data_IF_404456570418
#
_entry.id   IF_404456570418
#
_cell.length_a   1.000
_cell.length_b   1.000
_cell.length_c   1.000
_cell.angle_alpha   90.00
_cell.angle_beta   90.00
_cell.angle_gamma   90.00
#
_symmetry.space_group_name_H-M   'P 1'
#
loop_
_entity.id
_entity.type
_entity.pdbx_description
1 polymer ?
#
# COMPACT_ATOMS: atom_id res chain seq x y z
N UNK A 1 12.66 -17.02 -0.74
CA UNK A 1 11.59 -16.17 -1.01
C UNK A 1 11.77 -14.92 -1.18
N UNK A 2 11.28 -14.55 -2.28
CA UNK A 2 11.13 -13.38 -2.90
C UNK A 2 10.71 -12.06 -1.86
N UNK A 3 11.48 -10.81 -1.52
CA UNK A 3 11.04 -10.04 -0.74
C UNK A 3 10.17 -8.93 -1.21
N UNK A 4 8.88 -8.55 -0.47
CA UNK A 4 8.03 -7.63 -0.80
C UNK A 4 8.41 -6.51 0.40
N UNK A 5 8.18 -5.08 0.76
CA UNK A 5 8.64 -4.44 1.59
C UNK A 5 6.33 -4.39 1.39
N UNK A 6 6.01 -3.55 2.66
CA UNK A 6 4.98 -3.06 3.09
C UNK A 6 5.16 -1.94 3.98
N UNK A 7 3.97 -0.91 3.24
CA UNK A 7 4.07 0.46 3.83
C UNK A 7 2.71 0.67 3.85
N UNK A 8 2.50 0.75 5.40
CA UNK A 8 1.31 0.75 6.34
C UNK A 8 0.65 2.09 6.86
N UNK A 9 0.18 2.80 6.40
CA UNK A 9 -0.30 3.86 7.45
C UNK A 9 -1.09 3.71 8.41
N UNK A 10 -0.88 4.82 9.72
CA UNK A 10 -1.68 4.11 10.80
C UNK A 10 -2.92 5.09 11.02
N UNK A 11 -3.24 5.84 10.32
CA UNK A 11 -4.78 6.42 10.11
C UNK A 11 -5.62 4.94 10.09
N UNK A 12 -6.41 5.19 10.91
CA UNK A 12 -7.28 3.90 11.02
C UNK A 12 -6.44 2.11 11.03
N UNK A 13 -5.44 2.75 12.48
CA UNK A 13 -4.57 1.36 12.23
C UNK A 13 -5.35 0.09 12.57
N UNK A 14 -5.91 -0.04 13.04
CA UNK A 14 -6.89 -1.61 13.57
C UNK A 14 -7.06 -1.86 12.38
N UNK A 15 -7.91 -1.06 11.06
CA UNK A 15 -8.48 -1.56 10.20
C UNK A 15 -7.47 -1.73 9.10
N UNK A 16 -5.97 -1.05 9.75
CA UNK A 16 -5.22 -1.53 8.38
C UNK A 16 -3.97 -2.67 8.52
N UNK A 17 -3.82 -2.70 9.95
CA UNK A 17 -3.59 -4.51 10.66
C UNK A 17 -4.14 -5.49 9.77
N UNK A 18 -5.82 -5.27 10.02
CA UNK A 18 -6.43 -6.32 9.46
C UNK A 18 -6.13 -6.22 7.51
N UNK A 19 -5.47 -5.73 7.25
CA UNK A 19 -4.95 -5.41 5.66
C UNK A 19 -4.20 -5.88 5.68
N UNK A 20 -3.11 -6.10 7.19
CA UNK A 20 -1.33 -6.49 6.47
C UNK A 20 -1.86 -8.32 6.76
N UNK A 21 -2.52 -8.09 7.64
CA UNK A 21 -3.03 -9.99 7.85
C UNK A 21 -3.16 -10.77 6.05
N UNK A 22 -4.57 -9.75 5.67
CA UNK A 22 -4.78 -10.52 4.13
C UNK A 22 -3.44 -10.02 3.19
N UNK A 23 -2.57 -8.77 3.36
CA UNK A 23 -1.72 -8.53 2.32
C UNK A 23 -0.54 -9.69 2.56
N UNK A 24 -0.35 -10.55 3.92
CA UNK A 24 0.78 -11.12 4.63
C UNK A 24 -0.12 -12.90 4.08
N UNK A 25 -1.11 -13.09 3.74
CA UNK A 25 -1.57 -14.23 3.48
C UNK A 25 -1.65 -14.28 2.13
N UNK A 26 -2.06 -13.22 1.08
CA UNK A 26 -1.95 -13.44 -0.24
C UNK A 26 -0.49 -13.20 -1.09
N UNK A 27 0.62 -12.79 -0.12
CA UNK A 27 2.17 -12.61 -0.63
C UNK A 27 2.33 -14.11 -0.34
N UNK A 28 2.27 -14.74 0.95
CA UNK A 28 2.69 -16.22 0.90
C UNK A 28 1.82 -17.15 -0.56
N UNK A 29 0.62 -17.18 -0.22
CA UNK A 29 0.00 -17.81 -1.67
C UNK A 29 0.92 -17.57 -2.60
N UNK A 30 1.43 -16.13 -3.02
CA UNK A 30 1.91 -15.76 -4.22
C UNK A 30 3.49 -16.50 -4.16
N UNK A 31 3.81 -17.14 -2.73
CA UNK A 31 5.28 -17.46 -2.71
C UNK A 31 6.06 -16.24 -2.60
N UNK A 32 5.41 -15.17 -2.24
CA UNK A 32 6.42 -13.77 -1.60
C UNK A 32 6.19 -13.89 -0.25
N UNK A 33 7.34 -13.34 0.07
CA UNK A 33 7.38 -12.87 1.86
C UNK A 33 7.47 -11.26 1.98
N UNK A 34 6.66 -10.68 2.84
CA UNK A 34 6.59 -9.67 3.57
C UNK A 34 7.97 -9.51 4.49
N UNK A 35 8.70 -8.80 3.97
CA UNK A 35 9.77 -9.07 5.40
C UNK A 35 10.11 -7.34 6.12
N UNK A 36 9.52 -6.55 5.34
CA UNK A 36 9.48 -5.42 6.31
C UNK A 36 8.23 -4.50 6.12
N UNK A 37 7.70 -4.55 7.40
CA UNK A 37 6.54 -3.51 7.41
C UNK A 37 6.80 -2.45 8.08
N UNK A 38 6.47 -1.04 7.50
CA UNK A 38 7.39 0.37 7.48
C UNK A 38 5.74 1.39 8.06
N UNK A 39 5.52 1.61 9.23
CA UNK A 39 4.23 1.99 9.75
C UNK A 39 4.15 3.65 9.41
N UNK A 40 3.58 4.48 8.61
CA UNK A 40 4.15 5.65 8.66
C UNK A 40 2.59 6.47 8.77
N UNK A 41 2.80 8.18 9.39
CA UNK A 41 1.33 8.36 10.11
C UNK A 41 0.03 8.27 9.30
N UNK A 42 0.46 8.58 7.81
CA UNK A 42 -0.67 8.38 6.93
C UNK A 42 -0.39 8.47 5.57
N UNK A 43 -1.24 8.57 4.80
CA UNK A 43 -1.24 7.77 3.32
C UNK A 43 -0.01 9.12 2.26
N UNK A 44 -0.05 10.33 3.22
CA UNK A 44 1.05 11.35 2.66
C UNK A 44 2.90 11.14 2.96
N UNK A 45 2.53 10.38 4.01
CA UNK A 45 4.32 9.80 3.87
C UNK A 45 4.64 8.81 3.23
N UNK A 46 3.63 7.39 3.04
CA UNK A 46 3.51 6.76 1.61
C UNK A 46 4.68 6.66 1.03
N UNK A 47 4.65 7.79 -0.46
CA UNK A 47 5.68 8.01 -1.12
C UNK A 47 6.98 7.80 -0.88
N UNK A 48 7.17 8.60 0.33
CA UNK A 48 8.81 8.71 1.11
C UNK A 48 9.40 7.47 1.20
N UNK A 49 8.46 6.74 2.05
CA UNK A 49 8.81 5.23 2.79
C UNK A 49 9.27 4.58 1.65
N UNK A 50 8.22 4.11 0.41
CA UNK A 50 8.19 3.62 -0.09
C UNK A 50 9.52 3.74 -0.77
N UNK A 51 9.87 5.06 -1.17
CA UNK A 51 10.82 5.07 -2.11
C UNK A 51 12.39 4.69 -1.14
N UNK A 52 12.66 4.52 -0.16
CA UNK A 52 13.42 3.95 0.99
C UNK A 52 13.59 2.39 0.54
N UNK A 53 12.35 1.83 0.62
CA UNK A 53 12.07 0.18 0.37
C UNK A 53 12.30 -0.13 -0.95
N UNK A 54 12.57 0.67 -1.54
CA UNK A 54 12.79 0.05 -3.22
C UNK A 54 14.25 0.55 -3.74
N UNK A 55 14.35 1.21 -2.65
CA UNK A 55 16.36 2.04 -2.72
C UNK A 55 16.82 0.54 -2.67
N UNK A 56 16.29 -0.81 -2.07
CA UNK A 56 17.07 -1.99 -1.61
C UNK A 56 16.74 -2.84 -2.25
N UNK A 57 18.30 -3.34 -2.81
CA UNK A 57 18.08 -4.21 -3.45
C UNK A 57 17.54 -5.71 -3.37
N UNK A 58 17.59 -6.13 -2.04
CA UNK A 58 16.93 -6.87 -0.91
C UNK A 58 14.91 -7.09 -1.41
N UNK A 59 15.21 -5.86 -1.42
CA UNK A 59 13.35 -5.85 -1.61
C UNK A 59 13.16 -5.94 -3.36
N UNK A 60 12.03 -6.56 -4.06
CA UNK A 60 11.65 -6.47 -4.98
C UNK A 60 10.34 -5.82 -5.74
N UNK A 61 9.52 -5.47 -4.60
CA UNK A 61 8.36 -4.46 -4.86
C UNK A 61 8.17 -4.39 -3.74
N UNK A 62 6.51 -3.43 -3.53
CA UNK A 62 6.37 -2.93 -2.63
C UNK A 62 5.17 -2.31 -2.31
N UNK A 63 4.39 -2.50 -1.35
CA UNK A 63 2.56 -3.12 -0.95
C UNK A 63 2.53 -1.47 -0.58
N UNK A 64 2.13 -0.65 -0.73
CA UNK A 64 1.30 0.28 -0.15
C UNK A 64 -0.12 0.33 0.71
N UNK A 65 -0.67 0.00 1.77
CA UNK A 65 -1.43 -0.05 2.78
C UNK A 65 -2.38 1.37 3.62
N UNK A 66 -3.21 1.56 3.75
CA UNK A 66 -4.02 2.72 4.03
C UNK A 66 -5.34 2.99 3.60
N UNK A 67 -6.03 3.73 4.42
CA UNK A 67 -7.30 4.42 4.07
C UNK A 67 -7.44 6.16 4.69
N UNK A 68 -8.13 6.66 3.16
CA UNK A 68 -8.78 8.13 3.11
C UNK A 68 -9.75 8.37 2.99
N UNK A 69 -10.44 8.25 4.43
CA UNK A 69 -11.56 8.62 5.29
C UNK A 69 -12.33 9.88 4.28
N UNK A 70 -13.56 9.74 3.98
CA UNK A 70 -14.70 11.29 3.73
C UNK A 70 -13.91 12.40 4.53
N UNK A 71 -13.99 13.47 4.64
CA UNK A 71 -13.66 14.60 5.47
C UNK A 71 -15.21 15.48 4.87
N UNK A 72 -14.69 16.53 5.40
CA UNK A 72 -15.89 17.98 5.10
C UNK A 72 -15.04 18.85 3.79
N UNK A 73 -13.89 18.52 3.49
CA UNK A 73 -13.79 19.24 2.61
C UNK A 73 -12.95 18.20 1.49
N UNK A 74 -12.06 18.54 0.43
CA UNK A 74 -11.41 18.21 -0.89
C UNK A 74 -10.01 17.98 -0.45
N UNK A 75 -9.75 18.23 1.17
CA UNK A 75 -8.15 17.73 1.36
C UNK A 75 -7.90 16.10 1.44
N UNK A 76 -8.64 15.10 1.06
CA UNK A 76 -8.61 14.15 1.32
C UNK A 76 -8.67 13.57 -0.30
N UNK A 77 -9.09 14.15 -1.20
CA UNK A 77 -8.71 13.88 -2.91
C UNK A 77 -7.70 14.75 -3.05
N UNK A 78 -7.40 15.70 -2.85
CA UNK A 78 -6.00 16.16 -3.07
C UNK A 78 -4.55 15.35 -2.37
N UNK A 79 -4.66 15.11 -1.70
CA UNK A 79 -3.92 13.73 -0.82
C UNK A 79 -3.94 12.95 -1.64
N UNK A 80 -4.94 12.04 -1.85
CA UNK A 80 -5.09 10.77 -2.43
C UNK A 80 -4.51 11.06 -3.80
N UNK A 81 -4.39 12.40 -4.68
CA UNK A 81 -4.06 12.38 -6.33
C UNK A 81 -2.51 12.50 -5.99
N UNK A 82 -2.36 13.37 -5.50
CA UNK A 82 -0.58 13.62 -4.99
C UNK A 82 0.13 12.33 -4.54
N UNK A 83 -0.48 11.38 -3.11
CA UNK A 83 -0.08 10.20 -2.82
C UNK A 83 0.20 9.24 -4.64
N UNK A 84 -1.13 8.61 -5.20
CA UNK A 84 -0.98 8.29 -6.19
C UNK A 84 0.15 8.57 -7.33
N UNK A 85 -0.04 9.64 -7.73
CA UNK A 85 0.95 9.91 -8.44
C UNK A 85 2.39 9.61 -8.20
N UNK A 86 2.72 9.95 -7.21
CA UNK A 86 4.18 9.83 -6.58
C UNK A 86 4.39 8.02 -6.60
N UNK A 87 3.38 7.76 -5.84
CA UNK A 87 3.82 6.17 -6.40
C UNK A 87 3.75 5.55 -7.58
N UNK A 88 3.33 6.07 -8.54
CA UNK A 88 3.50 5.68 -10.43
C UNK A 88 4.53 6.39 -10.83
N UNK A 89 4.97 7.42 -10.10
CA UNK A 89 6.53 7.99 -10.41
C UNK A 89 7.64 7.09 -10.04
N UNK A 90 7.43 6.92 -8.99
CA UNK A 90 8.44 5.63 -7.86
C UNK A 90 8.69 4.46 -8.50
N UNK A 91 7.27 3.67 -8.96
CA UNK A 91 7.45 2.66 -9.88
C UNK A 91 8.46 2.36 -11.12
N UNK A 92 7.77 3.55 -11.87
CA UNK A 92 8.44 3.70 -12.97
C UNK A 92 9.69 4.45 -12.79
N UNK A 93 10.41 4.85 -11.96
CA UNK A 93 12.12 5.41 -11.92
C UNK A 93 12.53 4.46 -10.94
N UNK A 94 12.82 3.42 -9.91
CA UNK A 94 13.11 2.56 -9.29
C UNK A 94 12.91 0.97 -10.56
N UNK A 95 11.60 1.16 -11.18
CA UNK A 95 11.73 -0.28 -12.48
C UNK A 95 11.35 -1.13 -11.15
N UNK A 96 10.63 -1.12 -10.27
CA UNK A 96 9.96 -1.94 -9.19
C UNK A 96 8.70 -2.13 -9.02
N UNK A 97 7.69 -2.69 -8.56
CA UNK A 97 6.34 -2.83 -8.95
C UNK A 97 6.07 -2.28 -6.99
N UNK A 98 4.79 -1.34 -7.42
CA UNK A 98 4.34 -0.75 -6.22
C UNK A 98 2.89 -1.07 -6.27
N UNK A 99 2.44 -1.91 -5.56
CA UNK A 99 1.11 -2.29 -4.94
C UNK A 99 0.34 -1.48 -4.56
N UNK A 100 -0.84 -0.46 -4.86
CA UNK A 100 -1.87 0.07 -3.87
C UNK A 100 -3.11 -0.36 -3.71
N UNK A 101 -2.64 -0.55 -2.43
CA UNK A 101 -4.19 -0.69 -0.85
C UNK A 101 -4.20 0.26 -0.32
N UNK A 102 -4.81 1.54 -0.60
CA UNK A 102 -4.60 2.37 -0.04
C UNK A 102 -6.14 2.39 -0.37
N UNK A 103 -7.38 2.63 0.10
CA UNK A 103 -8.57 2.44 0.68
C UNK A 103 -8.92 4.35 0.44
N UNK A 104 -9.62 4.67 -1.13
CA UNK A 104 -10.17 6.31 -1.04
C UNK A 104 -9.38 6.53 -2.23
N UNK A 105 -9.61 8.13 -2.32
CA UNK A 105 -9.40 9.00 -0.90
C UNK A 105 -11.39 9.10 -0.77
N UNK A 106 -11.88 9.23 0.14
CA UNK A 106 -13.64 9.90 0.11
C UNK A 106 -14.01 8.43 0.59
N UNK A 107 -13.65 7.60 1.07
CA UNK A 107 -14.35 6.16 1.05
C UNK A 107 -14.97 6.83 2.47
N UNK A 108 -16.73 6.16 2.69
CA UNK A 108 -17.14 6.17 3.44
C UNK A 108 -17.50 5.36 4.18
N UNK A 109 -17.07 5.66 6.21
CA UNK A 109 -16.95 5.00 7.51
C UNK A 109 -17.62 3.24 7.15
N UNK A 110 -18.93 3.56 6.41
CA UNK A 110 -20.03 1.90 6.63
C UNK A 110 -18.63 1.30 5.26
N UNK A 111 -18.41 1.32 4.41
CA UNK A 111 -17.80 1.41 3.58
C UNK A 111 -16.21 0.66 3.50
N UNK A 112 -15.52 0.78 4.64
CA UNK A 112 -14.36 0.42 5.06
C UNK A 112 -14.15 -1.19 5.19
N UNK A 113 -15.18 -1.46 6.06
CA UNK A 113 -14.90 -3.05 6.38
C UNK A 113 -15.06 -3.82 5.27
N UNK A 114 -15.56 -3.60 4.60
CA UNK A 114 -16.07 -4.82 2.74
C UNK A 114 -14.63 -4.16 1.77
N UNK A 115 -13.95 -3.36 2.27
CA UNK A 115 -13.07 -2.83 1.37
C UNK A 115 -11.21 -3.19 1.67
N UNK A 116 -11.41 -3.90 3.14
CA UNK A 116 -9.95 -4.02 3.82
C UNK A 116 -9.49 -5.43 3.23
N UNK A 117 -9.92 -6.44 2.96
CA UNK A 117 -9.41 -7.71 2.28
C UNK A 117 -9.14 -7.34 0.68
N UNK A 118 -10.23 -6.81 0.17
CA UNK A 118 -10.14 -6.90 -1.45
C UNK A 118 -9.09 -5.91 -2.34
N UNK A 119 -9.03 -5.16 -0.99
CA UNK A 119 -7.49 -3.74 -1.68
C UNK A 119 -6.10 -4.40 -1.15
N UNK A 120 -6.38 -4.94 0.08
CA UNK A 120 -5.21 -5.71 0.54
C UNK A 120 -4.84 -6.63 -0.53
N UNK A 121 -5.30 -7.66 -0.88
CA UNK A 121 -5.13 -8.85 -1.08
C UNK A 121 -4.22 -8.49 -3.10
N UNK A 122 -5.16 -7.44 -3.59
CA UNK A 122 -5.30 -6.74 -4.88
C UNK A 122 -3.60 -6.00 -4.96
N UNK A 123 -3.54 -5.32 -3.98
CA UNK A 123 -2.32 -4.33 -3.88
C UNK A 123 -0.86 -5.58 -4.26
N UNK A 124 -1.29 -6.90 -3.31
CA UNK A 124 0.12 -7.64 -3.44
C UNK A 124 -0.04 -8.64 -4.60
N UNK A 125 -1.20 -8.91 -5.26
CA UNK A 125 -1.34 -9.58 -6.96
C UNK A 125 -0.51 -8.76 -8.03
N UNK A 126 -1.12 -7.23 -8.01
CA UNK A 126 -0.54 -6.17 -8.70
C UNK A 126 1.24 -6.12 -8.66
N UNK A 127 1.47 -6.51 -7.30
CA UNK A 127 3.18 -7.09 -7.29
C UNK A 127 3.49 -8.46 -8.12
N UNK A 128 3.27 -8.92 -7.52
CA UNK A 128 3.06 -10.63 -7.81
C UNK A 128 3.20 -11.12 -9.42
N UNK A 129 2.31 -10.19 -9.82
CA UNK A 129 2.28 -10.25 -11.10
C UNK A 129 2.77 -9.40 -12.27
N UNK A 130 3.62 -8.38 -11.61
CA UNK A 130 4.81 -7.40 -12.28
C UNK A 130 6.25 -7.69 -11.84
N UNK A 131 6.52 -8.40 -10.84
CA UNK A 131 8.25 -9.18 -10.72
C UNK A 131 8.45 -10.03 -11.98
N UNK A 132 9.47 -9.89 -12.49
CA UNK A 132 10.41 -10.46 -13.67
C UNK A 132 11.56 -10.95 -13.18
#
# INVERSE_FOLDING_TARGET
>A
MSRVGLVCGSFHKESVEKMVLHATDEARANGLEISDIVWVPGSVEAPLATARLLERDDIIGVACLGIIEKGETDHGLVIGQAVVKSLIDLQLGYDKPVGLGIIGPGVEPEQINRRLEPHARSAIIAVSSMIV
#
